data_IF_348028651960
#
_entry.id   IF_348028651960
#
_cell.length_a   1.000
_cell.length_b   1.000
_cell.length_c   1.000
_cell.angle_alpha   90.00
_cell.angle_beta   90.00
_cell.angle_gamma   90.00
#
_symmetry.space_group_name_H-M   'P 1'
#
loop_
_entity.id
_entity.type
_entity.pdbx_description
1 polymer ?
#
# COMPACT_ATOMS: atom_id res chain seq x y z
N UNK A 1 14.40 17.72 -10.19
CA UNK A 1 14.70 16.84 -8.80
C UNK A 1 12.93 16.16 -8.90
N UNK A 2 13.07 14.55 -9.04
CA UNK A 2 11.22 14.24 -8.52
C UNK A 2 11.18 14.66 -7.02
N UNK A 3 10.07 15.08 -6.37
CA UNK A 3 9.75 15.00 -5.21
C UNK A 3 9.96 14.14 -4.27
N UNK A 4 9.44 13.00 -4.75
CA UNK A 4 9.82 11.64 -4.17
C UNK A 4 11.28 11.67 -3.55
N UNK A 5 12.22 11.39 -4.08
CA UNK A 5 13.91 11.94 -3.95
C UNK A 5 14.56 12.27 -2.94
N UNK A 6 13.26 13.14 -1.77
CA UNK A 6 14.14 13.57 -0.92
C UNK A 6 13.69 12.75 0.28
N UNK A 7 13.08 11.63 -0.47
CA UNK A 7 12.96 10.59 1.47
C UNK A 7 13.73 9.74 0.70
N UNK A 8 14.63 9.24 -0.33
CA UNK A 8 15.58 8.25 -0.80
C UNK A 8 16.29 7.49 0.57
N UNK A 9 16.33 8.74 1.31
CA UNK A 9 17.64 8.14 2.36
C UNK A 9 16.81 7.71 3.80
N UNK A 10 15.70 8.07 4.04
CA UNK A 10 14.60 7.15 4.97
C UNK A 10 13.73 6.39 4.53
N UNK A 11 13.60 6.08 3.00
CA UNK A 11 13.57 4.71 2.59
C UNK A 11 14.33 3.95 2.66
N UNK A 12 15.25 3.79 2.68
CA UNK A 12 16.90 2.76 2.75
C UNK A 12 16.52 2.76 3.95
N UNK A 13 16.45 3.54 4.73
CA UNK A 13 16.96 3.70 5.96
C UNK A 13 15.27 2.96 6.85
N UNK A 14 14.41 2.82 6.18
CA UNK A 14 13.31 1.93 6.84
C UNK A 14 12.96 0.38 6.64
N UNK A 15 14.00 0.23 5.90
CA UNK A 15 13.99 -1.54 5.94
C UNK A 15 14.25 -1.70 7.01
N UNK A 16 15.20 -1.01 7.95
CA UNK A 16 15.67 -1.54 9.79
C UNK A 16 14.74 -0.32 10.25
N UNK A 17 14.48 0.52 10.25
CA UNK A 17 13.94 1.45 11.46
C UNK A 17 12.18 0.98 11.58
N UNK A 18 12.01 0.66 10.61
CA UNK A 18 9.73 0.13 10.77
C UNK A 18 10.18 -0.98 11.98
N UNK A 19 10.81 -1.71 11.91
CA UNK A 19 10.60 -3.06 13.02
C UNK A 19 12.00 -3.36 13.93
N UNK A 20 12.54 -2.11 14.46
CA UNK A 20 13.52 -1.91 15.09
C UNK A 20 13.77 -3.14 16.43
N UNK A 21 13.04 -4.44 16.71
CA UNK A 21 12.69 -4.86 17.25
C UNK A 21 13.03 -6.36 16.76
N UNK A 22 13.21 -6.78 14.87
CA UNK A 22 13.47 -7.76 13.93
C UNK A 22 14.92 -7.17 13.81
N UNK A 23 16.13 -6.43 14.22
CA UNK A 23 17.05 -5.57 13.37
C UNK A 23 18.51 -6.38 13.10
N UNK A 24 18.39 -7.64 14.54
CA UNK A 24 19.42 -8.73 13.83
C UNK A 24 18.97 -9.55 13.09
N UNK A 25 17.69 -9.77 13.08
CA UNK A 25 16.83 -10.47 11.96
C UNK A 25 17.47 -10.18 10.05
N UNK A 26 17.10 -8.55 10.52
CA UNK A 26 17.54 -7.94 9.00
C UNK A 26 18.61 -7.81 9.01
N UNK A 27 19.75 -7.03 9.83
CA UNK A 27 20.84 -7.44 9.78
C UNK A 27 21.51 -8.37 9.54
N UNK A 28 21.64 -9.49 9.66
CA UNK A 28 21.90 -10.72 8.89
C UNK A 28 21.09 -11.13 7.73
N UNK A 29 20.13 -11.32 7.86
CA UNK A 29 19.73 -11.00 5.99
C UNK A 29 20.27 -10.11 5.47
N UNK A 30 20.72 -8.90 5.39
CA UNK A 30 21.57 -7.98 4.81
C UNK A 30 22.92 -8.62 4.37
N UNK A 31 23.26 -8.71 5.57
CA UNK A 31 24.95 -8.97 5.22
C UNK A 31 24.89 -10.98 4.72
N UNK A 32 24.17 -11.62 4.94
CA UNK A 32 24.24 -13.02 4.13
C UNK A 32 24.00 -12.85 2.45
N UNK A 33 23.06 -12.12 2.02
CA UNK A 33 22.79 -12.12 0.98
C UNK A 33 23.18 -10.76 0.51
N UNK A 34 23.55 -9.59 1.32
CA UNK A 34 24.36 -8.36 -0.11
C UNK A 34 23.09 -7.87 -0.66
N UNK A 35 22.11 -7.71 -0.74
CA UNK A 35 21.07 -7.04 -1.45
C UNK A 35 21.00 -5.64 -1.54
N UNK A 36 21.02 -5.34 -3.16
CA UNK A 36 20.98 -3.63 -3.67
C UNK A 36 19.80 -3.29 -3.90
N UNK A 37 19.49 -1.95 -3.90
CA UNK A 37 18.15 -1.44 -3.67
C UNK A 37 18.37 -0.17 -5.02
N UNK A 38 17.98 -0.43 -5.83
CA UNK A 38 18.24 0.16 -7.65
C UNK A 38 16.91 0.82 -7.45
N UNK A 39 17.11 2.00 -7.71
CA UNK A 39 16.15 3.02 -7.92
C UNK A 39 15.24 3.20 -9.44
N UNK A 40 14.83 3.10 -10.05
CA UNK A 40 15.17 2.69 -11.88
C UNK A 40 13.39 3.78 -12.37
N UNK A 41 13.93 4.49 -13.74
CA UNK A 41 13.11 5.16 -14.38
C UNK A 41 11.84 4.54 -15.30
N UNK A 42 11.60 3.23 -15.16
CA UNK A 42 10.18 2.36 -15.59
C UNK A 42 9.08 3.14 -15.16
N UNK A 43 8.07 2.70 -16.27
CA UNK A 43 7.20 3.52 -16.48
C UNK A 43 6.09 2.93 -15.56
N UNK A 44 5.86 1.67 -15.15
CA UNK A 44 4.80 1.03 -14.83
C UNK A 44 5.14 0.68 -12.66
N UNK A 45 4.15 0.45 -12.85
CA UNK A 45 3.89 0.15 -11.28
C UNK A 45 4.49 -1.43 -11.37
N UNK A 46 5.76 -1.62 -11.05
CA UNK A 46 6.30 -2.94 -11.11
C UNK A 46 7.59 -2.30 -9.87
N UNK A 47 6.80 -2.74 -8.51
CA UNK A 47 8.33 -3.10 -7.84
C UNK A 47 8.61 -4.66 -8.10
N UNK A 48 10.06 -5.32 -8.24
CA UNK A 48 10.62 -6.41 -8.46
C UNK A 48 11.84 -6.33 -7.98
N UNK A 49 11.86 -8.20 -7.38
CA UNK A 49 13.52 -8.42 -7.69
C UNK A 49 14.04 -9.04 -8.83
N UNK A 50 15.15 -8.84 -8.65
CA UNK A 50 16.39 -9.78 -9.83
C UNK A 50 16.40 -10.71 -8.49
N UNK A 51 16.46 -12.11 -8.30
CA UNK A 51 17.06 -13.01 -7.27
C UNK A 51 18.01 -13.40 -7.64
N UNK A 52 18.36 -13.58 -9.07
CA UNK A 52 20.19 -13.91 -9.10
C UNK A 52 21.21 -12.86 -9.03
N UNK A 53 20.90 -11.43 -9.85
CA UNK A 53 21.49 -10.51 -9.08
C UNK A 53 21.32 -9.50 -7.92
N UNK A 54 20.29 -10.22 -6.89
CA UNK A 54 19.80 -9.93 -5.69
C UNK A 54 19.48 -8.01 -5.94
N UNK A 55 18.99 -7.61 -6.88
CA UNK A 55 18.68 -6.82 -6.75
C UNK A 55 17.21 -5.86 -6.88
N UNK A 56 16.95 -5.34 -5.45
CA UNK A 56 15.59 -5.23 -5.16
C UNK A 56 15.29 -3.48 -6.53
N UNK A 57 14.24 -3.61 -6.95
CA UNK A 57 14.18 -2.35 -8.30
C UNK A 57 13.21 -1.94 -7.89
N UNK A 58 13.24 -0.51 -7.64
CA UNK A 58 12.15 0.36 -7.31
C UNK A 58 11.86 1.60 -8.25
N UNK A 59 10.70 1.61 -9.02
CA UNK A 59 10.34 2.52 -10.45
C UNK A 59 10.12 3.88 -9.67
N UNK A 60 10.53 5.02 -9.52
CA UNK A 60 10.79 6.55 -9.43
C UNK A 60 9.01 6.55 -9.42
N UNK A 61 8.21 6.12 -10.39
CA UNK A 61 6.58 6.56 -10.64
C UNK A 61 6.29 6.11 -9.53
N UNK A 62 6.63 4.60 -9.57
CA UNK A 62 5.86 3.71 -8.74
C UNK A 62 5.90 3.91 -7.02
N UNK A 63 7.02 4.99 -6.64
CA UNK A 63 7.40 5.23 -5.32
C UNK A 63 6.00 6.51 -5.00
N UNK A 64 5.71 7.54 -6.38
CA UNK A 64 4.90 9.06 -6.36
C UNK A 64 4.26 8.57 -6.44
N UNK A 65 3.52 7.25 -6.96
CA UNK A 65 2.05 6.93 -6.86
C UNK A 65 1.71 6.18 -5.35
N UNK A 66 2.66 5.87 -5.10
CA UNK A 66 2.45 4.90 -3.54
C UNK A 66 2.34 6.27 -2.29
N UNK A 67 3.12 6.88 -2.77
CA UNK A 67 3.40 8.46 -1.71
C UNK A 67 1.82 9.15 -1.77
N UNK A 68 1.20 9.52 -3.46
CA UNK A 68 0.39 9.91 -3.19
C UNK A 68 -0.77 8.80 -2.98
N UNK A 69 -0.92 7.98 -2.66
CA UNK A 69 -1.72 6.51 -2.11
C UNK A 69 -2.20 6.65 -0.40
N UNK A 70 -0.62 7.23 -0.07
CA UNK A 70 -0.53 7.19 1.46
C UNK A 70 -1.97 8.33 1.67
N UNK A 71 -0.89 10.11 1.22
CA UNK A 71 -1.72 10.66 1.53
C UNK A 71 -3.15 10.76 1.52
N UNK A 72 -3.38 10.45 0.39
CA UNK A 72 -5.04 10.59 -0.20
C UNK A 72 -6.08 9.78 0.92
N UNK A 73 -5.61 8.30 0.91
CA UNK A 73 -6.12 7.23 2.09
C UNK A 73 -6.31 7.63 3.40
N UNK A 74 -5.22 8.45 3.60
CA UNK A 74 -4.86 9.03 5.03
C UNK A 74 -5.70 10.18 5.03
N UNK A 75 -5.95 11.15 4.27
CA UNK A 75 -7.01 12.35 4.36
C UNK A 75 -8.84 11.30 4.05
N UNK A 76 -9.19 11.15 2.87
CA UNK A 76 -10.57 10.34 3.09
C UNK A 76 -10.73 9.81 4.23
N UNK A 77 -10.39 8.78 4.84
CA UNK A 77 -10.33 8.05 6.03
C UNK A 77 -10.71 9.15 6.87
N UNK A 78 -10.01 9.59 7.31
CA UNK A 78 -10.67 11.27 8.15
C UNK A 78 -11.42 11.70 7.56
N UNK A 79 -11.80 12.04 6.46
CA UNK A 79 -13.13 13.07 6.16
C UNK A 79 -14.20 11.95 6.20
N UNK A 80 -14.02 10.65 6.01
CA UNK A 80 -15.01 9.87 6.27
C UNK A 80 -15.46 9.48 7.13
N UNK A 81 -14.91 9.46 8.83
CA UNK A 81 -15.24 9.29 10.24
C UNK A 81 -16.04 10.97 10.50
N UNK A 82 -14.97 11.86 10.17
CA UNK A 82 -15.94 13.36 10.21
C UNK A 82 -16.80 13.50 9.98
N UNK A 83 -17.43 12.83 8.88
CA UNK A 83 -18.40 13.24 7.98
C UNK A 83 -19.77 12.11 9.10
N UNK A 84 -19.52 10.72 9.56
CA UNK A 84 -20.14 10.23 9.87
C UNK A 84 -20.70 10.68 11.41
N UNK A 85 -19.44 11.38 11.70
CA UNK A 85 -20.26 11.94 13.36
C UNK A 85 -21.05 13.35 13.21
N UNK A 86 -21.16 13.59 11.74
CA UNK A 86 -22.12 14.94 11.86
C UNK A 86 -23.51 14.40 10.33
N UNK A 87 -23.84 12.89 11.20
CA UNK A 87 -24.96 12.55 10.72
C UNK A 87 -25.30 12.96 9.12
N UNK A 88 -24.26 13.24 8.14
CA UNK A 88 -24.32 13.92 6.90
C UNK A 88 -23.86 12.17 5.70
N UNK A 89 -24.53 12.88 4.66
CA UNK A 89 -23.56 11.55 3.83
C UNK A 89 -22.42 11.42 3.18
N UNK A 90 -22.26 10.14 3.42
CA UNK A 90 -20.77 9.46 3.40
C UNK A 90 -20.18 10.12 2.04
N UNK A 91 -21.22 10.09 1.00
CA UNK A 91 -20.78 10.65 -0.54
C UNK A 91 -20.67 11.88 -0.53
N UNK A 92 -20.10 12.68 0.46
CA UNK A 92 -19.67 14.00 0.32
C UNK A 92 -18.01 13.87 0.75
N UNK A 93 -17.68 13.44 0.88
CA UNK A 93 -15.95 13.04 1.06
C UNK A 93 -15.54 14.03 0.05
N UNK A 94 -15.52 14.46 -1.11
CA UNK A 94 -14.75 14.93 -2.29
C UNK A 94 -15.14 16.90 -1.86
N UNK A 95 -16.08 17.00 -0.55
CA UNK A 95 -16.34 18.64 -0.51
C UNK A 95 -15.48 19.57 0.13
N UNK A 96 -14.48 19.32 0.75
CA UNK A 96 -13.44 20.07 1.26
C UNK A 96 -12.42 20.21 0.21
N UNK A 97 -11.95 21.41 0.25
CA UNK A 97 -10.99 21.59 -0.13
C UNK A 97 -9.32 20.53 -0.38
N UNK A 98 -9.31 20.12 1.34
CA UNK A 98 -8.63 19.01 1.39
C UNK A 98 -8.78 18.03 0.55
N UNK A 99 -10.02 17.29 0.72
CA UNK A 99 -10.23 16.34 0.20
C UNK A 99 -10.08 16.64 -1.55
N UNK A 100 -10.47 18.04 -1.78
CA UNK A 100 -10.47 18.24 -3.69
C UNK A 100 -8.70 17.98 -3.73
N UNK A 101 -8.09 18.10 -3.07
CA UNK A 101 -6.08 18.12 -3.20
C UNK A 101 -5.71 16.86 -2.89
N UNK A 102 -6.21 15.94 -2.26
CA UNK A 102 -6.53 14.34 -2.16
C UNK A 102 -6.61 13.51 -3.34
N UNK A 103 -8.18 14.04 -3.77
CA UNK A 103 -8.49 13.11 -5.05
C UNK A 103 -7.55 13.77 -6.46
N UNK A 104 -7.40 15.11 -6.24
CA UNK A 104 -6.53 15.68 -7.41
C UNK A 104 -4.87 15.18 -7.36
N UNK A 105 -4.46 15.07 -6.23
CA UNK A 105 -2.88 14.22 -6.27
C UNK A 105 -3.16 12.86 -6.81
N UNK A 106 -4.00 12.11 -6.03
CA UNK A 106 -4.27 10.51 -6.24
C UNK A 106 -4.51 10.26 -7.60
N UNK A 107 -5.58 11.08 -8.55
CA UNK A 107 -5.50 11.20 -9.69
C UNK A 107 -4.06 11.39 -10.52
N UNK A 108 -3.24 12.27 -9.95
CA UNK A 108 -1.99 12.64 -10.72
C UNK A 108 -1.14 11.65 -10.88
N UNK A 109 -0.90 11.10 -9.61
CA UNK A 109 -0.25 9.54 -9.07
C UNK A 109 -0.20 8.48 -9.88
N UNK A 110 -1.38 8.51 -10.08
CA UNK A 110 -2.39 7.16 -11.23
C UNK A 110 -1.47 7.72 -12.58
N UNK A 111 -2.11 8.54 -13.03
CA UNK A 111 -1.75 9.26 -14.47
C UNK A 111 -0.56 8.86 -14.63
N UNK A 112 0.95 8.90 -13.59
CA UNK A 112 2.31 9.26 -13.90
C UNK A 112 2.16 7.67 -14.13
N UNK A 113 1.49 6.43 -13.83
CA UNK A 113 1.81 4.99 -14.36
C UNK A 113 1.18 4.88 -16.02
N UNK A 114 0.84 5.59 -16.46
CA UNK A 114 0.35 6.14 -17.74
C UNK A 114 1.35 5.73 -18.44
N UNK A 115 1.30 5.93 -20.33
CA UNK A 115 2.10 5.23 -21.19
C UNK A 115 2.77 7.04 -21.18
N UNK A 116 2.11 8.31 -21.28
CA UNK A 116 2.19 9.40 -21.33
C UNK A 116 2.43 10.11 -19.96
N UNK A 117 2.69 10.07 -19.05
CA UNK A 117 2.98 10.98 -17.60
C UNK A 117 3.60 12.08 -18.05
N UNK A 118 2.35 12.70 -16.98
CA UNK A 118 3.16 14.31 -16.97
C UNK A 118 4.59 14.38 -16.23
N UNK A 119 5.51 15.08 -16.54
CA UNK A 119 6.79 14.67 -16.47
C UNK A 119 6.86 15.81 -14.70
N UNK A 120 6.02 16.49 -14.45
CA UNK A 120 5.94 17.74 -13.21
C UNK A 120 5.39 17.26 -12.26
N UNK A 121 5.23 16.97 -10.92
CA UNK A 121 4.14 17.23 -9.73
C UNK A 121 3.59 18.62 -9.75
N UNK A 122 2.28 18.86 -9.44
CA UNK A 122 1.56 19.73 -10.01
C UNK A 122 1.54 20.78 -8.62
N UNK A 123 2.15 22.30 -9.19
CA UNK A 123 2.52 23.36 -7.93
C UNK A 123 2.17 23.44 -6.62
N UNK A 124 0.66 23.31 -6.87
CA UNK A 124 -0.73 23.56 -5.82
C UNK A 124 -0.70 22.20 -4.63
N UNK A 125 -0.20 21.25 -5.43
CA UNK A 125 -0.59 19.72 -4.59
C UNK A 125 0.65 19.81 -3.08
N UNK A 126 0.05 19.31 -2.09
CA UNK A 126 0.64 18.40 -1.28
C UNK A 126 2.16 17.49 -1.99
N UNK A 127 3.17 17.92 -1.58
CA UNK A 127 4.07 17.02 -1.95
C UNK A 127 5.31 16.32 -0.45
N UNK A 128 5.85 15.40 -1.23
CA UNK A 128 6.91 14.87 -0.26
C UNK A 128 8.21 15.71 0.56
N UNK A 129 8.11 16.39 1.75
CA UNK A 129 9.15 16.82 2.27
C UNK A 129 9.59 16.07 3.24
N UNK A 130 11.22 16.90 3.55
CA UNK A 130 12.20 15.81 4.87
C UNK A 130 12.41 17.06 5.77
N UNK A 131 11.72 18.84 5.71
CA UNK A 131 11.47 19.22 6.92
C UNK A 131 10.68 19.41 7.31
N UNK A 132 9.64 18.82 8.10
CA UNK A 132 8.31 19.30 8.12
C UNK A 132 8.17 20.50 9.06
N UNK A 133 7.32 21.84 8.40
CA UNK A 133 7.30 22.96 9.43
C UNK A 133 5.88 22.53 10.25
N UNK A 134 6.12 22.30 11.19
CA UNK A 134 4.66 21.83 12.04
C UNK A 134 3.38 22.36 11.69
N UNK A 135 3.08 22.72 10.87
CA UNK A 135 1.59 23.52 9.91
C UNK A 135 1.10 21.94 8.95
N UNK A 136 1.56 21.34 8.23
CA UNK A 136 0.85 20.27 7.46
C UNK A 136 1.07 18.85 7.91
N UNK A 137 0.27 18.61 8.87
CA UNK A 137 0.50 17.24 9.83
C UNK A 137 -0.11 16.35 8.63
N UNK A 138 -1.05 16.06 7.79
CA UNK A 138 -0.90 15.05 6.46
C UNK A 138 0.08 14.99 6.09
N UNK A 139 0.64 15.60 5.50
CA UNK A 139 2.10 15.30 5.25
C UNK A 139 3.16 14.79 5.72
N UNK A 140 3.11 14.87 7.08
CA UNK A 140 3.70 13.57 7.84
C UNK A 140 3.63 12.49 8.12
N UNK A 141 1.91 12.61 8.26
CA UNK A 141 1.14 11.16 7.79
C UNK A 141 1.60 10.75 6.92
N UNK A 142 1.54 10.96 5.81
CA UNK A 142 1.74 10.47 4.56
C UNK A 142 3.14 9.88 4.89
N UNK A 143 4.28 10.76 4.98
CA UNK A 143 5.30 9.90 4.72
C UNK A 143 5.66 8.75 5.88
N UNK A 144 5.43 9.42 7.14
CA UNK A 144 5.81 7.68 8.22
C UNK A 144 4.79 6.62 7.50
N UNK A 145 3.24 6.75 6.93
CA UNK A 145 2.51 5.65 6.35
C UNK A 145 3.22 4.98 4.94
N UNK A 146 3.87 5.69 3.96
CA UNK A 146 4.63 6.09 2.97
C UNK A 146 6.25 4.82 3.28
N UNK A 147 6.30 5.37 4.61
CA UNK A 147 7.93 4.68 4.98
C UNK A 147 7.36 2.99 5.33
N UNK A 148 6.08 2.88 6.27
CA UNK A 148 5.89 2.12 6.29
C UNK A 148 5.05 0.91 5.61
N UNK A 149 4.66 1.51 4.69
CA UNK A 149 4.44 0.62 2.76
C UNK A 149 5.25 0.54 2.09
N UNK A 150 6.52 1.28 1.30
CA UNK A 150 7.66 0.71 1.20
C UNK A 150 8.41 -0.28 2.09
N UNK A 151 8.31 0.02 3.13
CA UNK A 151 8.93 -1.16 3.55
C UNK A 151 8.72 -2.33 4.03
N UNK A 152 7.29 -3.26 3.77
CA UNK A 152 7.08 -3.92 3.40
C UNK A 152 6.85 -4.15 1.99
N UNK A 153 6.88 -3.80 1.37
CA UNK A 153 7.34 -3.76 -0.50
C UNK A 153 8.60 -4.40 -0.65
N UNK A 154 9.93 -3.84 0.32
CA UNK A 154 11.07 -4.10 0.21
C UNK A 154 11.34 -5.41 0.96
N UNK A 155 10.73 -5.97 2.12
CA UNK A 155 10.91 -6.92 2.75
C UNK A 155 9.89 -8.18 2.01
N UNK A 156 9.20 -7.33 0.85
CA UNK A 156 8.24 -8.46 0.35
C UNK A 156 9.33 -8.63 -0.85
N UNK A 157 9.84 -8.35 -1.40
CA UNK A 157 11.31 -8.47 -2.54
C UNK A 157 12.21 -9.05 -1.75
N UNK A 158 12.64 -8.96 -0.86
CA UNK A 158 13.79 -9.73 -0.24
C UNK A 158 13.36 -10.74 0.68
N UNK A 159 12.15 -11.25 0.66
CA UNK A 159 11.92 -12.29 0.94
C UNK A 159 11.67 -13.44 -0.53
N UNK A 160 11.72 -12.89 -1.48
CA UNK A 160 12.13 -13.42 -2.84
C UNK A 160 13.51 -14.23 -2.59
N UNK A 161 14.42 -13.49 -2.80
CA UNK A 161 16.11 -13.57 -2.08
C UNK A 161 16.30 -14.49 -0.77
N UNK A 162 15.77 -14.15 0.13
CA UNK A 162 15.79 -15.05 1.38
C UNK A 162 15.69 -16.53 1.51
N UNK A 163 14.12 -16.49 0.64
CA UNK A 163 13.57 -18.03 0.74
C UNK A 163 14.34 -19.07 -0.80
N UNK A 164 14.92 -18.02 -1.80
CA UNK A 164 15.89 -18.76 -2.50
C UNK A 164 14.05 -19.23 -4.19
N UNK A 165 13.44 -18.14 -3.82
CA UNK A 165 12.77 -18.14 -5.04
C UNK A 165 13.01 -18.03 -6.44
N UNK A 166 12.53 -17.81 -7.43
CA UNK A 166 12.65 -18.27 -8.82
C UNK A 166 12.53 -16.82 -9.27
N UNK A 167 13.30 -16.11 -10.08
CA UNK A 167 12.68 -15.06 -11.27
C UNK A 167 11.69 -15.49 -12.02
N UNK A 168 11.46 -16.50 -12.92
CA UNK A 168 10.27 -17.48 -13.39
C UNK A 168 10.32 -18.54 -12.62
N UNK A 169 8.95 -18.76 -11.76
CA UNK A 169 8.38 -19.85 -11.40
C UNK A 169 8.59 -20.88 -12.43
N UNK A 170 8.34 -22.06 -12.03
CA UNK A 170 7.86 -23.21 -12.98
C UNK A 170 6.63 -23.71 -13.44
N UNK A 171 6.22 -23.10 -12.86
CA UNK A 171 3.85 -23.14 -13.21
C UNK A 171 3.29 -21.89 -12.26
N UNK A 172 1.93 -21.39 -12.61
CA UNK A 172 1.21 -20.30 -11.59
C UNK A 172 1.21 -20.66 -10.12
N UNK A 173 1.17 -22.29 -10.02
CA UNK A 173 1.19 -22.66 -8.40
C UNK A 173 1.76 -22.98 -7.56
N UNK A 174 3.13 -22.45 -8.22
CA UNK A 174 4.81 -22.13 -7.52
C UNK A 174 4.88 -20.51 -7.33
N UNK A 175 4.48 -19.96 -8.50
CA UNK A 175 4.16 -18.92 -8.19
C UNK A 175 3.45 -18.03 -7.52
N UNK A 176 2.36 -18.44 -7.23
CA UNK A 176 1.61 -18.31 -6.11
C UNK A 176 1.80 -18.36 -4.39
N UNK A 177 2.07 -19.64 -4.49
CA UNK A 177 3.12 -20.30 -3.22
C UNK A 177 4.04 -19.21 -2.81
N UNK A 178 4.85 -19.01 -3.51
CA UNK A 178 6.32 -17.69 -3.24
C UNK A 178 5.54 -16.47 -2.71
N UNK A 179 4.98 -16.21 -3.92
CA UNK A 179 4.61 -15.01 -3.57
C UNK A 179 3.47 -14.81 -1.82
N UNK A 180 2.82 -15.99 -1.78
CA UNK A 180 2.02 -15.72 -0.52
C UNK A 180 3.06 -16.41 0.57
N UNK A 181 4.09 -16.65 0.34
CA UNK A 181 5.24 -16.72 1.26
C UNK A 181 5.80 -15.72 1.51
N UNK A 182 5.84 -14.76 0.48
CA UNK A 182 7.04 -13.60 0.07
C UNK A 182 6.25 -12.46 1.01
N UNK A 183 4.96 -12.25 1.21
CA UNK A 183 3.66 -11.82 1.64
C UNK A 183 3.39 -12.16 3.41
N UNK A 184 3.90 -13.18 3.16
CA UNK A 184 3.73 -13.72 4.93
C UNK A 184 5.05 -13.24 5.39
N UNK A 185 6.44 -13.44 5.09
CA UNK A 185 7.19 -13.09 5.74
C UNK A 185 7.71 -11.39 6.07
N UNK A 186 7.44 -10.59 4.99
CA UNK A 186 7.55 -8.87 4.95
C UNK A 186 6.37 -8.77 6.16
N UNK A 187 5.12 -9.50 6.13
CA UNK A 187 4.04 -9.29 7.33
C UNK A 187 4.35 -9.62 8.28
N UNK A 188 5.46 -10.89 8.81
CA UNK A 188 5.33 -11.16 9.96
C UNK A 188 6.58 -10.11 10.68
N UNK A 189 7.77 -9.75 9.32
CA UNK A 189 8.19 -8.68 10.11
C UNK A 189 8.32 -7.87 10.77
N UNK A 190 7.19 -6.85 9.86
CA UNK A 190 6.59 -5.84 10.22
C UNK A 190 5.52 -5.71 11.30
N UNK A 191 5.26 -6.45 11.63
CA UNK A 191 3.73 -7.02 12.47
C UNK A 191 3.93 -7.72 13.87
N UNK A 192 4.75 -8.76 13.78
CA UNK A 192 4.72 -9.56 14.99
C UNK A 192 5.55 -9.63 16.03
N UNK A 193 4.93 -9.22 17.31
CA UNK A 193 5.70 -9.35 18.27
C UNK A 193 5.57 -7.72 18.44
N UNK A 194 4.76 -6.89 18.00
CA UNK A 194 4.63 -5.49 18.29
C UNK A 194 3.69 -5.57 19.71
N UNK A 195 4.31 -4.82 20.64
CA UNK A 195 3.59 -4.83 21.64
C UNK A 195 2.13 -3.03 21.95
N UNK A 196 2.86 -2.95 21.23
CA UNK A 196 2.02 -1.18 21.18
C UNK A 196 1.34 -1.01 20.08
N UNK A 197 0.01 -1.00 20.61
CA UNK A 197 -1.04 -0.71 19.30
C UNK A 197 -0.78 0.96 18.75
N UNK A 198 -0.35 1.49 18.90
CA UNK A 198 -0.09 2.59 18.22
C UNK A 198 0.83 2.60 16.89
N UNK A 199 1.97 1.56 17.60
CA UNK A 199 2.88 1.41 16.10
C UNK A 199 1.96 0.41 15.63
N UNK A 200 1.61 -0.85 16.12
CA UNK A 200 0.99 -1.99 15.18
C UNK A 200 0.03 -1.06 13.96
N UNK A 201 -1.02 -0.44 14.78
CA UNK A 201 -1.98 0.52 14.31
C UNK A 201 -1.22 1.25 12.71
N UNK A 202 -0.33 2.23 12.98
CA UNK A 202 0.42 2.20 12.07
C UNK A 202 1.24 1.43 11.04
N UNK A 203 1.59 0.21 11.46
CA UNK A 203 2.39 0.06 10.83
C UNK A 203 1.45 -1.28 9.91
N UNK A 204 0.24 -1.94 10.47
CA UNK A 204 -0.54 -2.60 9.95
C UNK A 204 -1.39 -1.12 8.69
N UNK A 205 -1.45 0.01 8.73
CA UNK A 205 -2.19 0.83 7.62
C UNK A 205 -1.38 1.51 7.00
N UNK A 206 -0.38 1.09 7.36
CA UNK A 206 1.26 0.78 5.84
C UNK A 206 1.37 -0.30 5.18
N UNK A 207 1.17 -1.75 5.79
CA UNK A 207 0.87 -2.92 5.41
C UNK A 207 -0.33 -2.80 4.56
N UNK A 208 -1.27 -2.51 4.66
CA UNK A 208 -2.91 -2.42 4.17
C UNK A 208 -2.92 -1.65 3.01
N UNK A 209 -1.94 0.04 2.78
CA UNK A 209 -1.99 0.96 1.90
C UNK A 209 -0.98 -0.02 0.59
N UNK A 210 -0.30 -0.46 1.11
CA UNK A 210 0.50 -1.47 -0.09
C UNK A 210 -0.18 -2.68 -0.77
N UNK A 211 -0.91 -3.09 0.32
CA UNK A 211 -1.65 -4.17 -0.50
C UNK A 211 -3.03 -3.53 -1.12
N UNK A 212 -3.47 -2.41 -0.94
CA UNK A 212 -4.19 -1.33 -1.85
C UNK A 212 -3.99 -1.08 -3.03
N UNK A 213 -2.69 -0.96 -2.72
CA UNK A 213 -2.34 -0.07 -4.20
C UNK A 213 -2.36 -0.95 -5.46
N UNK A 214 -2.01 -2.34 -4.75
CA UNK A 214 -1.93 -3.64 -5.94
C UNK A 214 -3.46 -3.72 -6.44
N UNK A 215 -4.18 -4.13 -5.23
CA UNK A 215 -5.67 -4.34 -5.41
C UNK A 215 -6.28 -3.03 -6.39
N UNK A 216 -5.88 -1.93 -6.41
CA UNK A 216 -6.24 -0.67 -7.32
C UNK A 216 -6.30 -0.93 -8.61
N UNK A 217 -4.73 -1.43 -8.86
CA UNK A 217 -4.32 -1.66 -10.34
C UNK A 217 -5.17 -2.57 -10.62
N UNK A 218 -5.19 -3.83 -9.90
CA UNK A 218 -5.79 -4.74 -10.68
C UNK A 218 -7.37 -4.38 -11.31
N UNK A 219 -8.00 -3.11 -9.99
CA UNK A 219 -9.45 -2.48 -10.51
C UNK A 219 -9.43 -1.89 -11.87
N UNK A 220 -8.13 -0.89 -11.92
CA UNK A 220 -8.26 -0.02 -12.90
C UNK A 220 -7.57 -0.65 -14.70
N UNK A 221 -7.24 -2.17 -14.45
CA UNK A 221 -7.04 -2.70 -15.62
C UNK A 221 -7.94 -3.44 -15.34
N UNK A 222 -9.15 -3.65 -15.14
CA UNK A 222 -10.38 -4.33 -15.35
C UNK A 222 -10.20 -5.60 -15.02
N UNK A 223 -8.92 -6.21 -14.36
CA UNK A 223 -8.51 -7.69 -14.85
C UNK A 223 -8.14 -8.02 -13.27
N UNK A 224 -8.83 -8.84 -12.84
CA UNK A 224 -7.70 -9.92 -11.83
C UNK A 224 -7.73 -10.80 -11.98
N UNK A 225 -6.89 -10.93 -13.01
CA UNK A 225 -5.92 -12.19 -12.95
C UNK A 225 -5.32 -12.97 -12.37
N UNK A 226 -5.64 -14.26 -11.58
CA UNK A 226 -4.93 -15.07 -11.18
C UNK A 226 -4.49 -15.48 -12.70
N UNK A 227 -2.91 -15.20 -12.45
CA UNK A 227 -1.90 -15.98 -13.24
C UNK A 227 -1.21 -16.61 -12.23
N UNK A 228 0.12 -15.77 -12.35
CA UNK A 228 1.60 -16.10 -11.85
C UNK A 228 1.44 -15.59 -10.08
N UNK A 229 0.57 -14.73 -9.63
CA UNK A 229 -0.07 -13.87 -8.73
C UNK A 229 -1.27 -14.42 -8.13
N UNK A 230 -1.62 -14.70 -6.72
CA UNK A 230 -3.01 -15.08 -6.15
C UNK A 230 -4.04 -13.02 -6.30
N UNK A 231 -4.80 -13.44 -6.29
CA UNK A 231 -5.84 -12.02 -6.49
C UNK A 231 -5.29 -11.28 -5.86
N UNK A 232 -5.19 -10.18 -5.64
CA UNK A 232 -4.64 -8.72 -4.55
C UNK A 232 -5.54 -8.55 -3.51
N UNK A 233 -6.72 -8.77 -3.62
CA UNK A 233 -7.90 -8.92 -2.61
C UNK A 233 -7.72 -10.01 -1.55
N UNK A 234 -7.05 -11.30 -2.08
CA UNK A 234 -6.62 -12.31 -1.15
C UNK A 234 -5.65 -11.82 -0.52
N UNK A 235 -4.49 -11.52 -1.05
CA UNK A 235 -3.26 -11.05 -0.48
C UNK A 235 -3.68 -9.74 0.48
N UNK A 236 -4.64 -9.28 0.37
CA UNK A 236 -5.14 -8.02 1.50
C UNK A 236 -5.78 -8.46 2.58
N UNK A 237 -7.04 -9.82 2.32
CA UNK A 237 -7.17 -10.51 3.61
C UNK A 237 -6.47 -11.30 4.55
N UNK A 238 -5.27 -11.77 3.84
CA UNK A 238 -4.22 -12.62 4.39
C UNK A 238 -3.20 -12.01 5.37
N UNK A 239 -2.99 -11.12 4.68
CA UNK A 239 -1.91 -9.50 5.47
C UNK A 239 -2.71 -9.18 7.20
N UNK A 240 -4.17 -9.21 6.73
CA UNK A 240 -4.85 -8.38 7.76
C UNK A 240 -5.53 -9.64 8.81
N UNK A 241 -5.76 -10.88 8.51
CA UNK A 241 -6.70 -11.84 9.50
C UNK A 241 -5.51 -12.31 10.20
N UNK A 242 -4.28 -12.78 9.91
CA UNK A 242 -3.16 -12.73 10.55
C UNK A 242 -2.42 -12.12 11.66
N UNK A 243 -2.82 -10.86 12.01
CA UNK A 243 -2.19 -10.32 13.02
C UNK A 243 -3.65 -9.66 13.68
N UNK A 244 -4.55 -9.36 13.08
CA UNK A 244 -5.69 -7.92 13.33
C UNK A 244 -7.11 -9.29 14.42
N UNK A 245 -6.81 -9.60 15.35
CA UNK A 245 -8.06 -10.62 15.71
C UNK A 245 -9.29 -9.64 16.32
N UNK A 246 -9.16 -8.65 16.26
CA UNK A 246 -10.51 -7.76 16.80
C UNK A 246 -11.24 -7.54 15.22
N UNK A 247 -12.28 -8.19 15.04
CA UNK A 247 -13.00 -7.79 13.81
C UNK A 247 -12.97 -6.79 13.09
N UNK A 248 -13.47 -5.59 14.38
CA UNK A 248 -14.07 -4.00 14.42
C UNK A 248 -12.71 -3.13 14.75
N UNK A 249 -11.55 -3.59 14.24
CA UNK A 249 -10.44 -2.74 14.53
C UNK A 249 -10.22 -1.74 13.52
N UNK A 250 -9.42 -0.71 13.76
CA UNK A 250 -9.04 0.22 12.61
C UNK A 250 -8.46 0.38 11.77
N UNK A 251 -8.02 -1.30 11.21
CA UNK A 251 -7.39 -1.36 10.09
C UNK A 251 -8.09 -2.04 9.31
N UNK A 252 -9.62 -2.57 9.61
CA UNK A 252 -10.44 -2.79 8.71
C UNK A 252 -11.05 -1.63 8.98
N UNK A 253 -11.59 -0.79 9.05
CA UNK A 253 -12.30 -0.29 9.07
C UNK A 253 -11.30 1.10 8.26
N UNK A 254 -10.26 1.20 8.00
CA UNK A 254 -9.39 1.93 6.79
C UNK A 254 -9.79 1.40 5.40
N UNK A 255 -9.47 -0.01 5.70
CA UNK A 255 -9.50 -1.18 4.59
C UNK A 255 -10.87 -0.93 3.80
N UNK A 256 -12.09 -0.92 4.69
CA UNK A 256 -13.61 -1.23 4.07
C UNK A 256 -13.55 0.54 3.07
N UNK A 257 -13.36 1.91 3.60
CA UNK A 257 -13.05 3.24 3.35
C UNK A 257 -12.14 3.07 2.36
N UNK A 258 -11.70 2.83 2.23
CA UNK A 258 -10.68 2.85 0.71
C UNK A 258 -11.01 1.74 -0.40
N UNK A 259 -11.40 0.31 -0.14
CA UNK A 259 -12.15 -0.06 -0.86
C UNK A 259 -13.14 0.39 -1.47
N UNK A 260 -13.85 1.07 -0.76
CA UNK A 260 -15.39 1.88 -0.97
C UNK A 260 -14.90 2.60 -1.90
N UNK A 261 -13.77 3.61 -2.17
CA UNK A 261 -13.15 4.71 -2.46
C UNK A 261 -13.00 4.33 -4.18
N UNK A 262 -12.06 3.43 -4.04
CA UNK A 262 -11.13 2.51 -5.12
C UNK A 262 -13.07 1.90 -6.28
N UNK A 263 -13.80 1.75 -5.84
CA UNK A 263 -14.68 0.69 -6.03
C UNK A 263 -15.95 2.40 -6.80
N UNK A 264 -16.16 3.06 -6.13
CA UNK A 264 -16.56 4.29 -6.74
C UNK A 264 -15.92 4.98 -8.08
N UNK A 265 -14.94 5.07 -7.78
CA UNK A 265 -13.92 5.58 -8.48
C UNK A 265 -14.11 4.18 -10.25
N UNK A 266 -14.51 3.32 -9.63
CA UNK A 266 -14.76 2.25 -10.85
C UNK A 266 -16.04 2.01 -11.17
N UNK A 267 -16.76 2.80 -10.84
CA UNK A 267 -18.42 2.95 -10.85
C UNK A 267 -19.21 2.02 -10.08
N UNK A 268 -18.76 1.81 -8.82
CA UNK A 268 -19.21 0.60 -7.91
C UNK A 268 -19.29 1.25 -6.69
N UNK A 269 -21.19 0.55 -6.54
CA UNK A 269 -21.09 1.27 -4.88
C UNK A 269 -21.57 -0.27 -4.54
N UNK A 270 -21.11 -0.09 -3.23
CA UNK A 270 -21.60 -1.01 -2.15
C UNK A 270 -22.34 -0.37 -0.89
N UNK A 271 -23.46 -0.81 -0.76
CA UNK A 271 -24.50 -0.59 0.65
C UNK A 271 -24.31 -1.59 1.41
N UNK A 272 -23.64 -0.87 2.68
CA UNK A 272 -23.25 -2.01 3.76
C UNK A 272 -24.90 -1.94 4.32
N UNK A 273 -24.96 -3.00 4.97
CA UNK A 273 -26.01 -3.57 5.55
C UNK A 273 -26.64 -2.88 7.35
N UNK A 274 -25.96 -2.36 7.83
CA UNK A 274 -25.53 -1.80 9.30
C UNK A 274 -25.52 -2.27 10.49
N UNK A 275 -24.98 -3.75 10.45
CA UNK A 275 -25.26 -4.34 11.64
C UNK A 275 -23.51 -5.29 11.53
N UNK A 276 -22.92 -5.08 10.30
CA UNK A 276 -21.81 -6.01 10.20
C UNK A 276 -20.64 -5.11 10.95
N UNK A 277 -19.57 -6.19 11.47
CA UNK A 277 -18.38 -5.46 12.05
C UNK A 277 -17.34 -4.95 10.88
N UNK A 278 -15.87 -4.48 10.92
CA UNK A 278 -15.35 -3.85 9.84
C UNK A 278 -14.99 -5.14 9.16
N UNK A 279 -14.41 -5.95 9.84
CA UNK A 279 -14.06 -7.30 8.87
C UNK A 279 -14.97 -7.50 7.78
N UNK A 280 -16.43 -8.11 8.26
CA UNK A 280 -17.32 -8.25 7.62
C UNK A 280 -17.73 -7.45 6.24
N UNK A 281 -17.59 -5.79 6.82
CA UNK A 281 -18.11 -5.53 5.55
C UNK A 281 -16.34 -5.54 4.55
N UNK A 282 -15.36 -5.55 5.04
CA UNK A 282 -14.26 -6.14 4.07
C UNK A 282 -14.47 -6.98 3.32
N UNK A 283 -14.72 -8.44 3.97
CA UNK A 283 -15.26 -9.47 3.08
C UNK A 283 -16.65 -9.25 2.75
N UNK A 284 -17.05 -8.70 2.57
CA UNK A 284 -18.47 -7.91 1.28
C UNK A 284 -18.01 -7.04 0.13
N UNK A 285 -16.64 -6.57 0.27
CA UNK A 285 -16.07 -5.47 -0.69
C UNK A 285 -15.30 -6.94 -1.36
N UNK A 286 -14.31 -7.21 -0.60
CA UNK A 286 -13.44 -9.04 -1.28
C UNK A 286 -14.24 -9.40 -2.72
N UNK A 287 -16.14 -9.80 -2.03
CA UNK A 287 -16.79 -11.01 -2.47
C UNK A 287 -16.97 -9.98 -3.95
N UNK A 288 -17.53 -8.53 -3.98
CA UNK A 288 -17.65 -8.02 -5.02
C UNK A 288 -16.27 -8.12 -6.04
N UNK A 289 -15.26 -7.67 -5.41
CA UNK A 289 -14.01 -7.63 -5.94
C UNK A 289 -13.82 -8.56 -6.92
N UNK A 290 -14.21 -10.44 -6.41
CA UNK A 290 -14.13 -11.34 -6.99
C UNK A 290 -15.00 -11.66 -8.30
N UNK A 291 -16.41 -10.79 -7.85
CA UNK A 291 -17.32 -10.83 -9.04
C UNK A 291 -17.37 -10.02 -10.09
N UNK A 292 -16.27 -9.24 -10.22
CA UNK A 292 -15.70 -8.30 -11.44
C UNK A 292 -14.63 -9.49 -12.31
N UNK A 293 -15.82 -9.60 -13.51
CA UNK A 293 -14.94 -10.32 -14.63
C UNK A 293 -15.16 -9.77 -15.98
N UNK A 294 -15.32 -8.72 -15.90
CA UNK A 294 -15.37 -7.62 -16.85
C UNK A 294 -16.04 -6.22 -16.65
N UNK A 295 -15.07 -5.34 -17.37
CA UNK A 295 -16.18 -4.00 -17.62
C UNK A 295 -14.53 -3.86 -19.23
#
# INVERSE_FOLDING_TARGET
MKPIRVLDLDLINSVTRIAPEKIYELETLIFNYDPSIIFTNDKEFSFRVDTEKKEVKLPTVALEYLWCACYAFYVFYQEYFALNQEDRNPLDIYSSDRSQKAISLYNWGIGQLSQNPSIEWPSDLPMPTKYLTHTDEDVQVANELYLCSVSWIIHHELAHIYCGHKNMPVNDEESRAEESEADFFATNLILEGVADESILLKRGLGVVIAALVITTQDILAGEFKETTHPKSFKRLYKVLDSHFQDPDHLVYAFSVVICHLNMAAGGMYIKGNGSETWKENLETCLVQFSRLTKL
#
